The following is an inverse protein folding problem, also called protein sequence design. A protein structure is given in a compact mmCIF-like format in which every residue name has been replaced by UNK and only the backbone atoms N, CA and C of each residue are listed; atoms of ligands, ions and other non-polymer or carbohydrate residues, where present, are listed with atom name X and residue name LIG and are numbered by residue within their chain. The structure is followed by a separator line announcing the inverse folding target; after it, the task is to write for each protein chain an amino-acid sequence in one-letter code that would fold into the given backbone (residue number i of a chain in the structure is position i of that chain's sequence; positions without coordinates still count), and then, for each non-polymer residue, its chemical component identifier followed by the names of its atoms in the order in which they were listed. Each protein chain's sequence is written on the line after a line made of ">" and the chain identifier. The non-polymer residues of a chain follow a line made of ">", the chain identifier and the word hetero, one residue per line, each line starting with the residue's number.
data_IF_300595581696
#
_entry.id   IF_300595581696
#
_cell.length_a   1.000
_cell.length_b   1.000
_cell.length_c   1.000
_cell.angle_alpha   90.00
_cell.angle_beta   90.00
_cell.angle_gamma   90.00
#
_symmetry.space_group_name_H-M   'P 1'
#
loop_
_entity.id
_entity.type
_entity.pdbx_description
1 polymer ?
#
# COMPACT_ATOMS: atom_id res chain seq x y z
N UNK A 1 -4.92 21.96 8.38
CA UNK A 1 -5.62 20.58 8.09
C UNK A 1 -4.48 19.63 9.07
N UNK A 2 -4.94 18.69 10.20
CA UNK A 2 -4.58 18.29 10.86
C UNK A 2 -4.20 16.32 10.51
N UNK A 3 -2.24 16.39 10.61
CA UNK A 3 -2.49 15.10 10.00
C UNK A 3 -2.77 14.13 10.85
N UNK A 4 -3.95 13.14 10.67
CA UNK A 4 -4.23 12.26 11.81
C UNK A 4 -3.21 11.36 11.11
N UNK A 5 -2.64 10.79 10.11
CA UNK A 5 -1.86 9.80 10.36
C UNK A 5 -0.57 10.25 9.60
N UNK A 6 0.76 10.06 10.29
CA UNK A 6 2.32 10.88 9.81
C UNK A 6 2.84 9.64 8.79
N UNK A 7 2.80 7.96 9.31
CA UNK A 7 3.42 6.95 7.97
C UNK A 7 2.09 6.91 7.61
N UNK A 8 1.84 6.81 6.34
CA UNK A 8 0.87 6.22 5.38
C UNK A 8 1.32 5.96 3.97
N UNK A 9 0.84 4.82 3.56
CA UNK A 9 1.11 4.20 2.25
C UNK A 9 0.25 4.09 1.23
N UNK A 10 0.07 5.04 0.31
CA UNK A 10 -0.64 4.45 -0.31
C UNK A 10 -0.41 3.52 -2.29
N UNK A 11 -1.25 2.73 -2.73
CA UNK A 11 -0.51 2.62 -3.83
C UNK A 11 -2.11 2.13 -4.82
N UNK A 12 -1.49 2.00 -5.86
CA UNK A 12 -2.50 1.99 -7.14
C UNK A 12 -2.04 0.36 -7.69
N UNK A 13 -2.79 0.10 -7.83
CA UNK A 13 -2.98 -2.06 -7.71
C UNK A 13 -3.80 -2.26 -8.97
N UNK A 14 -2.48 -2.78 -10.16
CA UNK A 14 -2.87 -3.24 -11.24
C UNK A 14 -2.55 -4.39 -11.22
N UNK A 15 -2.86 -5.13 -12.46
CA UNK A 15 -2.70 -6.63 -12.70
C UNK A 15 -1.40 -7.27 -12.42
N UNK A 16 -0.47 -6.58 -13.04
CA UNK A 16 0.43 -7.08 -13.15
C UNK A 16 1.94 -6.51 -12.05
N UNK A 17 1.13 -5.31 -12.00
CA UNK A 17 2.33 -4.01 -11.04
C UNK A 17 1.70 -3.65 -10.32
N UNK A 18 2.40 -3.09 -9.11
CA UNK A 18 1.77 -2.24 -7.77
C UNK A 18 2.67 -1.08 -8.05
N UNK A 19 1.98 0.26 -7.84
CA UNK A 19 2.92 1.56 -7.50
C UNK A 19 2.51 1.84 -6.18
N UNK A 20 3.45 2.03 -4.81
CA UNK A 20 3.06 2.09 -4.01
C UNK A 20 4.09 3.38 -4.02
N UNK A 21 3.38 4.14 -2.30
CA UNK A 21 3.51 5.70 -2.45
C UNK A 21 3.99 6.14 -0.80
N UNK A 22 4.91 6.16 -0.37
CA UNK A 22 5.58 6.04 1.21
C UNK A 22 5.24 7.48 1.70
N UNK A 23 4.25 8.24 2.48
CA UNK A 23 4.69 9.34 3.03
C UNK A 23 4.88 9.43 4.90
N UNK A 24 5.94 10.10 4.91
CA UNK A 24 6.70 9.79 5.84
C UNK A 24 6.74 11.59 6.46
N UNK A 25 7.04 11.96 7.71
CA UNK A 25 8.27 13.06 8.34
C UNK A 25 9.34 13.80 7.46
N UNK A 26 9.70 12.46 6.88
CA UNK A 26 11.06 12.16 6.56
C UNK A 26 10.71 12.16 4.65
N UNK A 27 10.16 12.53 4.32
CA UNK A 27 9.37 12.73 3.18
C UNK A 27 8.50 11.71 2.54
N UNK A 28 8.58 11.56 0.91
CA UNK A 28 7.93 11.09 0.01
C UNK A 28 8.76 10.29 -0.61
N UNK A 29 8.44 8.76 -0.47
CA UNK A 29 9.35 7.64 -1.50
C UNK A 29 8.19 6.88 -1.91
N UNK A 30 8.72 6.59 -3.61
CA UNK A 30 7.55 5.95 -4.75
C UNK A 30 8.22 5.04 -5.29
N UNK A 31 7.89 3.34 -5.16
CA UNK A 31 8.06 2.72 -5.85
C UNK A 31 7.36 1.89 -6.38
N UNK A 32 7.68 0.88 -7.56
CA UNK A 32 7.05 0.08 -8.47
C UNK A 32 7.69 -1.19 -8.21
N UNK A 33 6.25 -2.27 -7.44
CA UNK A 33 6.36 -3.82 -7.22
C UNK A 33 5.78 -4.67 -8.59
N UNK A 34 6.31 -5.41 -8.60
CA UNK A 34 5.59 -6.88 -9.80
C UNK A 34 4.25 -7.71 -8.50
N UNK A 35 3.31 -7.92 -9.05
CA UNK A 35 2.03 -8.88 -8.40
C UNK A 35 2.46 -10.56 -8.00
N UNK A 36 3.73 -10.78 -8.99
CA UNK A 36 4.36 -12.03 -7.85
C UNK A 36 4.82 -12.26 -6.64
N UNK A 37 4.20 -13.52 -5.91
CA UNK A 37 5.07 -13.31 -4.28
C UNK A 37 6.30 -12.61 -3.97
N UNK A 38 7.00 -13.10 -4.61
CA UNK A 38 8.29 -12.65 -4.10
C UNK A 38 8.59 -10.84 -3.86
N UNK A 39 8.18 -10.03 -4.79
CA UNK A 39 7.60 -8.55 -4.47
C UNK A 39 6.61 -8.11 -3.98
N UNK A 40 5.64 -8.86 -3.61
CA UNK A 40 4.30 -8.68 -2.66
C UNK A 40 4.82 -8.62 -1.12
N UNK A 41 6.24 -9.97 -0.58
CA UNK A 41 6.69 -9.26 0.32
C UNK A 41 7.60 -8.60 0.76
N UNK A 42 8.77 -8.48 -0.58
CA UNK A 42 9.31 -7.02 -0.99
C UNK A 42 8.44 -5.66 -0.45
N UNK A 43 7.22 -5.58 -0.86
CA UNK A 43 6.64 -4.52 -0.77
C UNK A 43 5.71 -4.62 1.10
N UNK A 44 6.35 -5.59 1.36
CA UNK A 44 5.00 -5.65 2.94
C UNK A 44 6.65 -5.04 3.66
N UNK A 45 7.93 -5.68 3.52
CA UNK A 45 8.90 -5.33 3.71
C UNK A 45 9.43 -3.68 4.03
N UNK A 46 8.76 -3.55 2.33
CA UNK A 46 9.81 -2.15 2.82
C UNK A 46 8.44 -1.02 3.17
N UNK A 47 7.18 -0.94 3.17
CA UNK A 47 6.02 -0.71 3.96
C UNK A 47 6.20 -0.46 5.74
N UNK A 48 6.90 -1.61 5.88
CA UNK A 48 7.72 -2.04 7.89
C UNK A 48 8.56 -1.32 8.20
N UNK A 49 9.78 -1.15 7.26
CA UNK A 49 11.06 -0.40 7.32
C UNK A 49 10.50 1.18 7.41
N UNK A 50 9.89 1.74 6.50
CA UNK A 50 9.29 2.97 6.71
C UNK A 50 8.38 3.02 8.38
N UNK A 51 7.95 1.81 8.67
CA UNK A 51 6.60 2.02 9.85
C UNK A 51 5.45 3.10 9.68
N UNK A 52 5.10 2.28 8.19
CA UNK A 52 3.88 2.90 7.72
C UNK A 52 2.40 1.89 8.50
N UNK A 53 1.93 2.29 9.34
CA UNK A 53 0.98 2.09 10.11
C UNK A 53 -0.57 1.77 9.23
N UNK A 54 -0.90 2.60 7.82
CA UNK A 54 -1.71 2.42 7.43
C UNK A 54 -1.43 2.42 5.77
N UNK A 55 -2.28 1.71 5.56
CA UNK A 55 -2.39 1.45 3.54
C UNK A 55 -3.46 1.91 3.25
N UNK A 56 -3.80 2.14 1.79
CA UNK A 56 -4.99 2.86 1.18
C UNK A 56 -4.43 2.14 -0.25
N UNK A 57 -5.09 1.07 -0.68
CA UNK A 57 -5.28 0.57 -1.57
C UNK A 57 -6.52 1.10 -2.58
N UNK A 58 -5.87 1.82 -4.03
CA UNK A 58 -7.12 2.08 -5.29
C UNK A 58 -7.08 0.70 -6.01
N UNK A 59 -8.00 -0.22 -6.50
CA UNK A 59 -7.65 -1.30 -7.55
C UNK A 59 -9.27 -1.36 -8.08
N UNK A 60 -9.18 -1.53 -9.53
CA UNK A 60 -10.52 -1.76 -10.40
C UNK A 60 -10.84 -3.14 -10.29
N UNK A 61 -9.88 -4.35 -9.84
CA UNK A 61 -10.52 -5.46 -9.40
C UNK A 61 -9.70 -6.17 -8.65
N UNK A 62 -9.74 -7.37 -8.12
CA UNK A 62 -9.58 -8.13 -7.34
C UNK A 62 -7.88 -8.49 -6.93
N UNK A 63 -7.00 -7.71 -7.63
CA UNK A 63 -5.78 -7.86 -7.55
C UNK A 63 -5.46 -7.49 -5.65
N UNK A 64 -6.11 -6.41 -5.06
CA UNK A 64 -6.04 -6.46 -3.74
C UNK A 64 -5.72 -7.27 -2.52
N UNK A 65 -6.26 -8.30 -2.61
CA UNK A 65 -6.61 -9.57 -2.43
C UNK A 65 -5.56 -10.31 -1.77
N UNK A 66 -4.22 -10.82 -2.82
CA UNK A 66 -3.02 -10.94 -1.73
C UNK A 66 -2.21 -10.30 -0.85
N UNK A 67 -2.48 -9.15 -1.24
CA UNK A 67 -1.94 -7.81 -0.98
C UNK A 67 -2.21 -7.39 0.49
N UNK A 68 -3.76 -7.52 0.79
CA UNK A 68 -4.23 -7.28 1.77
C UNK A 68 -4.14 -8.70 3.17
N UNK A 69 -4.42 -10.17 2.98
CA UNK A 69 -3.87 -11.22 3.05
C UNK A 69 -2.09 -10.93 3.80
N UNK A 70 -1.64 -10.65 3.38
CA UNK A 70 -0.23 -10.18 3.90
C UNK A 70 -0.05 -8.85 4.60
N UNK A 71 -0.72 -7.81 4.59
CA UNK A 71 -1.10 -6.60 5.35
C UNK A 71 -1.68 -7.06 7.27
N UNK A 72 -3.12 -7.75 6.89
CA UNK A 72 -3.45 -8.57 8.36
C UNK A 72 -2.44 -9.57 8.75
N UNK A 73 -1.33 -10.45 8.37
CA UNK A 73 -0.62 -11.25 9.06
C UNK A 73 0.35 -10.08 9.53
N UNK A 74 0.82 -9.08 9.58
CA UNK A 74 1.79 -8.22 9.99
C UNK A 74 1.08 -7.43 11.00
N UNK A 75 -0.38 -7.29 11.08
CA UNK A 75 -1.17 -6.14 11.74
C UNK A 75 -1.05 -4.83 10.90
N UNK A 76 -1.21 -4.95 9.63
CA UNK A 76 -0.98 -3.33 9.20
C UNK A 76 -2.37 -2.56 8.55
N UNK A 77 -3.09 -2.03 9.24
CA UNK A 77 -4.40 -1.08 8.93
C UNK A 77 -4.19 -1.00 7.26
N UNK A 78 -5.64 -1.31 6.75
CA UNK A 78 -5.50 -1.30 5.33
C UNK A 78 -6.94 -0.67 4.75
N UNK A 79 -7.05 -0.05 3.74
CA UNK A 79 -8.32 0.54 3.10
C UNK A 79 -8.22 -0.15 1.97
N UNK A 80 -9.73 -0.77 1.59
CA UNK A 80 -8.77 -0.63 -0.38
C UNK A 80 -10.63 0.08 -0.56
N UNK A 81 -10.17 1.29 -1.42
CA UNK A 81 -10.78 2.18 -2.16
C UNK A 81 -11.24 1.57 -3.57
N UNK A 82 -12.59 1.36 -4.13
CA UNK A 82 -12.70 1.86 -5.43
C UNK A 82 -12.21 2.61 -6.30
N UNK A 83 -11.40 2.57 -7.12
CA UNK A 83 -10.99 3.69 -7.91
C UNK A 83 -12.00 4.94 -8.71
N UNK A 84 -13.39 4.31 -9.04
CA UNK A 84 -14.30 5.08 -9.30
C UNK A 84 -15.10 6.22 -8.24
N UNK A 85 -14.52 5.92 -6.79
CA UNK A 85 -15.15 6.89 -5.78
C UNK A 85 -13.76 7.52 -5.44
N UNK A 86 -12.66 7.47 -6.02
CA UNK A 86 -11.83 8.60 -5.35
C UNK A 86 -11.97 9.56 -6.33
N UNK A 87 -12.70 10.97 -5.84
CA UNK A 87 -13.15 11.96 -6.45
C UNK A 87 -12.29 13.17 -5.34
#
# INVERSE_FOLDING_TARGET
>A
MDVVIERACGMDVHKDNITACIITPEGKEIQTFSTKTVFLLQLVDWIKQHRCTHVAMESTSVYWKPIVNLLEAEDIEFLVVNAQHMK
#
